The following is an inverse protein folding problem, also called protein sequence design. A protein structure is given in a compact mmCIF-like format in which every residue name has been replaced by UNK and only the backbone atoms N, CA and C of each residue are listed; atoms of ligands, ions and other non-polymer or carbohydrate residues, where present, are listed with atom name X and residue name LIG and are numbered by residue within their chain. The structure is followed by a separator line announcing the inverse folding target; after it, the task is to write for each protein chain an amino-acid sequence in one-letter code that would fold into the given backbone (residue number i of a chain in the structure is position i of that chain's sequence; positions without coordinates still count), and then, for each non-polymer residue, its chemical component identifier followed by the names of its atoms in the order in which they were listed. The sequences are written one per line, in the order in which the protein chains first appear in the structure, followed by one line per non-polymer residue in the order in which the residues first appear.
data_IF_108822695915
#
_entry.id   IF_108822695915
#
_cell.length_a   1.000
_cell.length_b   1.000
_cell.length_c   1.000
_cell.angle_alpha   90.00
_cell.angle_beta   90.00
_cell.angle_gamma   90.00
#
_symmetry.space_group_name_H-M   'P 1'
#
loop_
_entity.id
_entity.type
_entity.pdbx_description
1 polymer ?
#
# COMPACT_ATOMS: atom_id res chain seq x y z
N UNK A 1 0.14 6.99 26.04
CA UNK A 1 0.63 6.26 25.28
C UNK A 1 -1.00 6.48 23.87
N UNK A 2 -0.69 6.99 22.74
CA UNK A 2 -1.44 7.35 21.80
C UNK A 2 -1.74 6.86 20.59
N UNK A 3 -3.13 6.14 20.65
CA UNK A 3 -3.49 5.42 19.33
C UNK A 3 -2.97 6.18 17.97
N UNK A 4 -3.15 7.82 18.01
CA UNK A 4 -2.77 8.43 17.12
C UNK A 4 -0.86 8.13 16.70
N UNK A 5 -0.49 8.09 18.00
CA UNK A 5 1.19 7.50 17.54
C UNK A 5 1.45 5.84 16.48
N UNK A 6 0.31 5.06 17.85
CA UNK A 6 0.42 3.66 17.07
C UNK A 6 0.03 3.71 15.34
N UNK A 7 -0.88 4.68 15.19
CA UNK A 7 -1.42 4.50 13.77
C UNK A 7 -0.76 5.12 12.92
N UNK A 8 -0.16 6.23 13.15
CA UNK A 8 1.56 6.75 12.53
C UNK A 8 2.22 5.88 12.09
N UNK A 9 2.40 4.93 12.93
CA UNK A 9 3.81 3.75 12.86
C UNK A 9 3.24 2.70 12.15
N UNK A 10 1.67 2.55 11.83
CA UNK A 10 0.76 1.38 11.13
C UNK A 10 1.32 2.06 9.26
N UNK A 11 0.90 3.32 9.36
CA UNK A 11 0.95 3.97 8.31
C UNK A 11 2.48 4.00 7.45
N UNK A 12 3.62 4.23 8.46
CA UNK A 12 4.26 4.35 7.74
C UNK A 12 4.85 3.17 7.30
N UNK A 13 4.52 1.73 8.37
CA UNK A 13 4.84 0.61 7.36
C UNK A 13 4.24 0.36 5.95
N UNK A 14 2.64 0.24 6.22
CA UNK A 14 1.92 0.39 4.93
C UNK A 14 2.47 0.94 3.62
N UNK A 15 2.55 2.53 4.19
CA UNK A 15 3.62 2.79 2.82
C UNK A 15 4.45 2.61 2.16
N UNK A 16 5.51 1.85 2.92
CA UNK A 16 7.01 1.00 2.12
C UNK A 16 6.44 0.24 1.71
N UNK A 17 5.30 -0.61 2.59
CA UNK A 17 5.05 -2.07 1.95
C UNK A 17 4.16 -1.62 0.42
N UNK A 18 3.57 -0.43 0.01
CA UNK A 18 2.70 0.28 -1.05
C UNK A 18 3.72 0.30 -1.93
N UNK A 19 4.67 1.05 -1.57
CA UNK A 19 5.78 1.64 -2.73
C UNK A 19 6.21 0.83 -2.91
N UNK A 20 6.90 -0.59 -2.11
CA UNK A 20 7.49 -1.82 -2.65
C UNK A 20 6.61 -3.01 -3.95
N UNK A 21 4.98 -2.60 -3.62
CA UNK A 21 4.29 -3.17 -4.19
C UNK A 21 4.21 -2.50 -5.88
N UNK A 22 4.27 -1.14 -5.81
CA UNK A 22 4.04 -0.48 -6.75
C UNK A 22 5.28 -0.64 -7.72
N UNK A 23 6.66 -0.97 -6.98
CA UNK A 23 7.88 -1.12 -7.65
C UNK A 23 7.89 -2.67 -8.37
N UNK A 24 7.03 -3.25 -7.86
CA UNK A 24 7.08 -4.63 -8.37
C UNK A 24 6.35 -4.70 -9.41
N UNK A 25 5.01 -3.95 -9.62
CA UNK A 25 4.27 -4.02 -10.61
C UNK A 25 4.75 -2.87 -11.92
N UNK A 26 5.89 -1.73 -11.22
CA UNK A 26 6.41 -1.13 -12.46
C UNK A 26 7.60 -2.23 -13.47
N UNK A 27 7.83 -2.75 -12.61
CA UNK A 27 9.17 -3.96 -12.67
C UNK A 27 8.17 -4.39 -14.04
N UNK A 28 7.42 -5.60 -13.47
CA UNK A 28 6.54 -5.87 -14.49
C UNK A 28 5.98 -5.60 -15.84
N UNK A 29 5.50 -4.67 -15.50
CA UNK A 29 4.96 -3.72 -16.57
C UNK A 29 6.03 -3.32 -17.47
N UNK A 30 7.55 -3.19 -17.25
CA UNK A 30 8.75 -3.50 -17.82
C UNK A 30 9.42 -5.12 -18.49
N UNK A 31 9.23 -5.60 -18.11
CA UNK A 31 9.13 -7.19 -18.59
C UNK A 31 7.98 -8.14 -19.52
N UNK A 32 7.06 -6.95 -19.74
CA UNK A 32 6.15 -7.61 -20.63
C UNK A 32 6.99 -7.91 -21.70
N UNK A 33 5.87 -8.89 -22.70
CA UNK A 33 5.56 -9.96 -22.16
C UNK A 33 5.84 -11.12 -21.39
N UNK A 34 6.78 -10.90 -20.72
CA UNK A 34 7.58 -11.83 -20.19
C UNK A 34 6.76 -11.88 -18.84
N UNK A 35 6.37 -12.87 -17.71
CA UNK A 35 5.42 -13.08 -16.47
C UNK A 35 4.34 -12.17 -16.63
N UNK A 36 3.67 -12.43 -18.09
CA UNK A 36 2.59 -11.66 -18.38
C UNK A 36 1.24 -12.63 -17.26
N UNK A 37 1.24 -13.49 -17.03
CA UNK A 37 0.50 -14.64 -16.34
C UNK A 37 0.97 -14.10 -14.75
N UNK A 38 1.35 -13.79 -14.14
CA UNK A 38 1.22 -13.10 -12.54
C UNK A 38 0.85 -11.61 -12.71
N UNK A 39 0.02 -10.85 -13.83
CA UNK A 39 -0.32 -9.65 -13.66
C UNK A 39 -1.53 -9.19 -12.77
N UNK A 40 -2.34 -10.26 -12.49
CA UNK A 40 -3.29 -10.38 -11.72
C UNK A 40 -2.92 -10.08 -10.46
N UNK A 41 -2.02 -11.39 -10.12
CA UNK A 41 -1.24 -11.20 -8.85
C UNK A 41 -0.84 -10.32 -8.27
N UNK A 42 0.24 -9.67 -9.33
CA UNK A 42 0.84 -8.62 -8.92
C UNK A 42 -0.09 -7.30 -8.89
N UNK A 43 -0.56 -6.85 -9.59
CA UNK A 43 -2.00 -6.36 -9.33
C UNK A 43 -2.82 -6.03 -8.15
N UNK A 44 -2.80 -7.50 -7.72
CA UNK A 44 -3.76 -7.25 -6.19
C UNK A 44 -3.38 -7.22 -5.39
N UNK A 45 -2.09 -7.78 -5.45
CA UNK A 45 -0.73 -7.24 -4.09
C UNK A 45 -0.99 -5.33 -3.65
N UNK A 46 -0.62 -4.73 -5.16
CA UNK A 46 -0.51 -3.56 -5.36
C UNK A 46 -2.23 -2.91 -4.43
N UNK A 47 -3.01 -3.01 -5.28
CA UNK A 47 -4.43 -2.61 -5.10
C UNK A 47 -4.61 -2.95 -3.19
N UNK A 48 -4.45 -4.05 -2.75
CA UNK A 48 -4.44 -3.78 -1.47
C UNK A 48 -3.74 -3.49 -0.32
N UNK A 49 -2.68 -3.51 -0.86
CA UNK A 49 -1.57 -2.18 -0.31
C UNK A 49 -1.91 -0.81 -0.23
N UNK A 50 -1.91 -0.37 -1.00
CA UNK A 50 -3.12 1.09 -1.31
C UNK A 50 -4.22 0.74 -0.14
N UNK A 51 -4.79 -0.11 -0.50
CA UNK A 51 -6.61 0.29 -0.08
C UNK A 51 -6.32 -0.01 1.68
N UNK A 52 -5.22 -0.76 1.82
CA UNK A 52 -5.07 -0.67 3.37
C UNK A 52 -4.46 0.53 3.82
N UNK A 53 -3.72 1.13 3.35
CA UNK A 53 -3.07 2.52 3.67
C UNK A 53 -3.85 3.49 3.18
N UNK A 54 -4.88 3.86 2.61
CA UNK A 54 -5.77 4.83 2.36
C UNK A 54 -6.92 4.52 3.66
N UNK A 55 -7.17 3.55 3.83
CA UNK A 55 -7.74 3.01 4.70
C UNK A 55 -7.36 4.15 6.00
N UNK A 56 -6.28 3.26 6.67
CA UNK A 56 -5.34 3.96 7.92
C UNK A 56 -5.30 5.56 7.90
N UNK A 57 -4.63 6.16 6.17
CA UNK A 57 -5.25 7.68 6.67
C UNK A 57 -6.24 8.16 6.91
N UNK A 58 -7.28 7.84 6.48
CA UNK A 58 -8.47 7.91 7.06
C UNK A 58 -8.79 8.10 8.37
N UNK A 59 -8.48 6.90 8.86
CA UNK A 59 -8.51 6.77 10.26
C UNK A 59 -7.58 8.11 11.26
N UNK A 60 -6.91 8.08 10.82
CA UNK A 60 -5.89 9.34 11.30
C UNK A 60 -6.60 10.54 11.11
N UNK A 61 -7.16 10.85 10.03
CA UNK A 61 -7.35 12.30 9.88
C UNK A 61 -8.99 12.63 10.78
N UNK A 62 -9.44 11.23 10.80
CA UNK A 62 -10.51 11.01 11.68
C UNK A 62 -10.44 11.66 13.18
N UNK A 63 -9.34 10.87 13.37
CA UNK A 63 -8.84 11.31 15.04
C UNK A 63 -8.15 12.90 15.20
N UNK A 64 -7.83 13.27 13.95
CA UNK A 64 -7.31 14.35 14.24
C UNK A 64 -8.26 15.52 14.20
N UNK A 65 -9.31 15.24 13.63
CA UNK A 65 -11.20 16.09 13.23
C UNK A 65 -11.41 16.12 14.77
N UNK A 66 -11.82 14.93 15.87
CA UNK A 66 -11.95 14.64 16.71
C UNK A 66 -11.78 16.07 18.07
#
# INVERSE_FOLDING_TARGET
MSDVESLKAEIKKLSAKATQAKMDLHDLSEELPVNWTTILSVAQKAHDAFSELESKRQDLQALHKA
#
